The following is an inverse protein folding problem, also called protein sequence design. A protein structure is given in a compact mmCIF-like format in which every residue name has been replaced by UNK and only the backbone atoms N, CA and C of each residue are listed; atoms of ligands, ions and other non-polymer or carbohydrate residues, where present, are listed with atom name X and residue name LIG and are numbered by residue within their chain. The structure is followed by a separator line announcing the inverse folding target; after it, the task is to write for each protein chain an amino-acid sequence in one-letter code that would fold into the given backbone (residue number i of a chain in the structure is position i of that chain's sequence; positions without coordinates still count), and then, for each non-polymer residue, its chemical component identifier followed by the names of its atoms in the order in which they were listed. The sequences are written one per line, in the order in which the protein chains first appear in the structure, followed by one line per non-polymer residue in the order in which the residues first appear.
data_IF_918051343696
#
_entry.id   IF_918051343696
#
_cell.length_a   1.000
_cell.length_b   1.000
_cell.length_c   1.000
_cell.angle_alpha   90.00
_cell.angle_beta   90.00
_cell.angle_gamma   90.00
#
_symmetry.space_group_name_H-M   'P 1'
#
loop_
_entity.id
_entity.type
_entity.pdbx_description
1 polymer ?
#
# COMPACT_ATOMS: atom_id res chain seq x y z
N UNK A 1 0.81 -45.53 -6.06
CA UNK A 1 1.21 -46.12 -7.10
C UNK A 1 0.71 -45.41 -8.11
N UNK A 2 0.82 -44.62 -8.96
CA UNK A 2 2.44 -44.37 -9.61
C UNK A 2 2.43 -42.78 -9.89
N UNK A 3 3.80 -42.44 -10.01
CA UNK A 3 4.18 -41.14 -9.98
C UNK A 3 4.56 -40.55 -11.67
N UNK A 4 3.66 -39.23 -11.65
CA UNK A 4 4.33 -39.01 -12.78
C UNK A 4 5.77 -38.34 -12.92
N UNK A 5 6.10 -38.65 -14.14
CA UNK A 5 8.07 -38.21 -14.43
C UNK A 5 7.95 -36.98 -15.30
N UNK A 6 8.74 -36.07 -15.05
CA UNK A 6 9.06 -34.85 -15.63
C UNK A 6 9.94 -35.38 -16.29
N UNK A 7 9.72 -35.04 -17.75
CA UNK A 7 10.81 -34.75 -19.07
C UNK A 7 11.68 -33.54 -18.60
N UNK A 8 13.13 -34.21 -18.85
CA UNK A 8 14.14 -33.24 -19.27
C UNK A 8 14.22 -33.32 -20.64
N UNK A 9 14.71 -32.28 -21.23
CA UNK A 9 15.44 -32.36 -22.52
C UNK A 9 16.98 -31.64 -22.27
N UNK A 10 17.97 -32.64 -23.35
CA UNK A 10 19.41 -32.62 -23.26
C UNK A 10 19.60 -31.44 -24.27
N UNK A 11 20.36 -30.63 -23.78
CA UNK A 11 20.83 -29.60 -24.43
C UNK A 11 22.22 -30.29 -25.01
N UNK A 12 22.49 -30.01 -26.15
CA UNK A 12 23.70 -30.43 -26.47
C UNK A 12 23.69 -29.90 -28.31
N UNK A 13 23.78 -29.15 -29.10
CA UNK A 13 24.72 -28.65 -30.22
C UNK A 13 25.71 -27.62 -30.33
N UNK A 14 26.44 -27.83 -31.12
CA UNK A 14 27.53 -27.16 -31.50
C UNK A 14 27.16 -26.40 -32.54
N UNK A 15 28.01 -25.23 -32.52
CA UNK A 15 27.74 -24.09 -33.82
C UNK A 15 29.20 -23.17 -32.73
N UNK A 16 30.78 -23.17 -33.58
CA UNK A 16 31.75 -22.84 -33.63
C UNK A 16 31.42 -21.26 -34.81
N UNK A 17 32.37 -20.36 -34.83
CA UNK A 17 33.17 -19.72 -35.98
C UNK A 17 34.52 -19.59 -35.02
N UNK A 18 34.96 -19.80 -36.10
CA UNK A 18 36.92 -18.57 -35.90
C UNK A 18 36.63 -17.75 -36.05
N UNK A 19 37.34 -16.78 -35.37
CA UNK A 19 37.64 -15.69 -35.87
C UNK A 19 38.87 -15.20 -34.77
N UNK A 20 39.94 -15.06 -35.70
CA UNK A 20 41.24 -14.80 -34.89
C UNK A 20 41.37 -13.41 -34.27
N UNK A 21 41.16 -12.83 -33.48
CA UNK A 21 41.24 -11.81 -32.79
C UNK A 21 42.58 -11.65 -31.88
N UNK A 22 43.76 -10.64 -32.08
CA UNK A 22 45.02 -10.46 -31.56
C UNK A 22 44.36 -9.89 -29.79
N UNK A 23 44.36 -10.42 -28.80
CA UNK A 23 44.31 -10.10 -28.07
C UNK A 23 45.15 -8.99 -27.16
N UNK A 24 45.58 -8.51 -26.96
CA UNK A 24 46.58 -7.36 -26.13
C UNK A 24 46.74 -7.67 -25.06
N UNK A 25 47.35 -7.79 -23.86
CA UNK A 25 47.31 -7.93 -23.07
C UNK A 25 47.55 -6.59 -22.34
N UNK A 26 46.05 -6.20 -21.53
CA UNK A 26 46.17 -4.93 -21.24
C UNK A 26 47.09 -5.61 -19.14
N UNK A 27 48.40 -4.78 -19.16
CA UNK A 27 49.21 -4.96 -18.03
C UNK A 27 48.34 -4.24 -16.75
N UNK A 28 47.96 -5.12 -15.93
CA UNK A 28 47.25 -4.86 -14.35
C UNK A 28 48.58 -4.97 -13.95
N UNK A 29 49.17 -3.95 -13.36
CA UNK A 29 50.07 -3.94 -11.94
C UNK A 29 49.49 -4.34 -10.77
N UNK A 30 49.62 -5.22 -10.67
CA UNK A 30 48.83 -5.54 -9.15
C UNK A 30 49.63 -5.04 -8.12
N UNK A 31 49.59 -4.52 -7.25
CA UNK A 31 50.22 -4.27 -5.85
C UNK A 31 50.12 -5.40 -5.17
N UNK A 32 51.27 -6.08 -5.21
CA UNK A 32 51.05 -7.43 -4.36
C UNK A 32 51.24 -6.57 -3.00
N UNK A 33 50.69 -6.63 -2.13
CA UNK A 33 50.75 -6.23 -0.44
C UNK A 33 51.48 -7.08 0.02
N UNK A 34 52.33 -7.47 0.51
CA UNK A 34 52.82 -8.51 1.30
C UNK A 34 52.02 -8.92 2.55
N UNK A 35 52.14 -10.63 2.47
CA UNK A 35 50.76 -10.96 3.38
C UNK A 35 52.08 -11.15 4.62
N UNK A 36 51.75 -10.17 5.51
CA UNK A 36 51.71 -10.43 7.16
C UNK A 36 51.50 -11.75 7.67
N UNK A 37 51.96 -12.57 8.08
CA UNK A 37 51.74 -13.75 8.54
C UNK A 37 51.28 -13.22 10.06
N UNK A 38 49.62 -13.02 10.05
CA UNK A 38 49.51 -13.17 11.49
C UNK A 38 48.92 -14.16 11.98
N UNK A 39 49.61 -14.37 12.97
CA UNK A 39 48.85 -15.60 13.99
C UNK A 39 47.78 -15.75 14.42
N UNK A 40 47.15 -16.88 14.21
CA UNK A 40 45.65 -16.74 14.70
C UNK A 40 44.92 -16.78 15.64
N UNK A 41 45.27 -16.00 16.43
CA UNK A 41 44.79 -15.78 17.86
C UNK A 41 42.99 -16.42 17.76
N UNK A 42 42.38 -16.37 17.75
CA UNK A 42 40.48 -15.91 17.87
C UNK A 42 40.19 -15.25 18.57
N UNK A 43 39.90 -14.11 17.70
CA UNK A 43 39.30 -12.83 18.26
C UNK A 43 38.56 -12.68 19.49
N UNK A 44 38.56 -12.24 20.78
CA UNK A 44 37.63 -12.32 21.89
C UNK A 44 36.06 -12.05 21.40
N UNK A 45 35.44 -12.28 22.21
CA UNK A 45 34.25 -11.93 21.92
C UNK A 45 34.17 -10.29 21.82
N UNK A 46 34.86 -9.30 22.51
CA UNK A 46 34.34 -8.47 22.93
C UNK A 46 34.84 -6.96 21.64
N UNK A 47 35.88 -7.93 21.07
CA UNK A 47 36.83 -7.20 20.25
C UNK A 47 36.14 -7.07 18.76
N UNK A 48 35.47 -7.56 18.09
CA UNK A 48 34.45 -7.73 16.76
C UNK A 48 33.88 -6.58 16.20
N UNK A 49 34.40 -5.70 15.50
CA UNK A 49 33.88 -4.68 15.18
C UNK A 49 32.76 -4.90 14.06
N UNK A 50 31.27 -4.25 14.15
CA UNK A 50 30.68 -4.87 13.75
C UNK A 50 30.77 -4.42 12.32
N UNK A 51 31.05 -3.30 11.74
CA UNK A 51 31.78 -2.82 10.00
C UNK A 51 32.35 -3.33 9.76
N UNK A 52 32.87 -4.51 10.12
CA UNK A 52 34.21 -5.56 9.36
C UNK A 52 34.02 -6.65 9.81
N UNK A 53 33.06 -7.17 10.72
CA UNK A 53 32.83 -8.88 10.75
C UNK A 53 33.00 -9.69 9.50
N UNK A 54 33.42 -10.73 9.88
CA UNK A 54 33.80 -12.08 8.89
C UNK A 54 32.39 -12.64 9.10
N UNK A 55 31.89 -12.86 8.11
CA UNK A 55 30.63 -14.55 8.31
C UNK A 55 30.77 -15.73 9.32
N UNK A 56 31.89 -15.91 9.65
CA UNK A 56 32.02 -16.92 10.93
C UNK A 56 31.89 -16.24 11.99
N UNK A 57 32.39 -15.32 12.33
CA UNK A 57 32.05 -14.78 13.43
C UNK A 57 31.19 -13.87 13.95
N UNK A 58 29.74 -13.74 12.92
CA UNK A 58 28.45 -13.30 12.82
C UNK A 58 27.47 -13.41 14.05
N UNK A 59 27.39 -14.79 14.37
CA UNK A 59 27.30 -15.49 15.32
C UNK A 59 27.50 -14.81 16.75
N UNK A 60 29.09 -14.73 16.94
CA UNK A 60 29.96 -14.45 17.74
C UNK A 60 29.19 -12.68 18.10
N UNK A 61 29.06 -11.88 17.53
CA UNK A 61 28.90 -10.52 17.51
C UNK A 61 27.63 -10.31 17.98
N UNK A 62 26.54 -11.18 17.40
CA UNK A 62 25.39 -11.20 17.50
C UNK A 62 25.10 -11.46 18.93
N UNK A 63 25.89 -12.54 19.65
CA UNK A 63 26.09 -12.96 21.22
C UNK A 63 26.39 -12.35 21.75
N UNK A 64 27.07 -11.09 21.23
CA UNK A 64 27.94 -10.02 22.17
C UNK A 64 27.06 -8.94 22.30
N UNK A 65 25.16 -8.89 21.61
CA UNK A 65 24.90 -7.68 21.60
C UNK A 65 24.59 -6.56 20.49
N UNK A 66 25.72 -6.84 19.96
CA UNK A 66 25.83 -6.11 18.33
C UNK A 66 25.69 -6.97 17.34
N UNK A 67 25.04 -6.18 16.34
CA UNK A 67 24.39 -6.17 15.06
C UNK A 67 25.29 -6.17 13.95
N UNK A 68 25.19 -7.29 12.89
CA UNK A 68 26.18 -6.52 11.79
C UNK A 68 25.57 -5.50 11.04
N UNK A 69 26.73 -4.64 10.33
CA UNK A 69 26.33 -2.82 10.14
C UNK A 69 26.15 -3.62 8.38
N UNK A 70 25.03 -3.54 7.85
CA UNK A 70 24.70 -3.75 6.21
C UNK A 70 24.99 -5.01 5.74
N UNK A 71 25.66 -4.99 4.58
CA UNK A 71 25.60 -6.17 3.57
C UNK A 71 26.73 -6.89 3.76
N UNK A 72 27.27 -8.74 4.22
CA UNK A 72 28.29 -9.29 4.06
C UNK A 72 29.28 -8.11 2.64
N UNK A 73 28.35 -8.32 1.88
CA UNK A 73 29.90 -7.53 0.99
C UNK A 73 30.22 -6.56 1.10
N UNK A 74 29.78 -5.52 1.61
CA UNK A 74 30.07 -4.30 2.19
C UNK A 74 31.20 -4.40 3.25
N UNK A 75 30.71 -5.23 4.09
CA UNK A 75 32.01 -5.40 5.17
C UNK A 75 33.25 -5.88 4.81
N UNK A 76 32.86 -7.16 3.95
CA UNK A 76 34.17 -7.66 2.89
C UNK A 76 35.00 -6.61 2.27
N UNK A 77 34.07 -5.24 1.17
CA UNK A 77 34.84 -4.62 0.79
C UNK A 77 35.71 -3.27 1.39
N UNK A 78 35.05 -3.02 2.66
CA UNK A 78 35.50 -2.15 3.95
C UNK A 78 36.89 -2.74 4.27
N UNK A 79 37.17 -4.30 4.71
CA UNK A 79 38.34 -4.49 4.82
C UNK A 79 39.48 -4.77 3.85
N UNK A 80 38.59 -5.03 2.31
CA UNK A 80 39.88 -5.43 1.38
C UNK A 80 39.84 -4.12 0.72
N UNK A 81 39.58 -2.79 0.53
CA UNK A 81 39.47 -1.75 -0.23
C UNK A 81 40.23 -0.67 0.75
N UNK A 82 40.26 0.48 0.25
CA UNK A 82 40.76 2.02 0.87
C UNK A 82 40.21 2.52 1.70
N UNK A 83 40.11 3.57 2.43
CA UNK A 83 39.17 4.34 3.10
C UNK A 83 38.87 5.24 2.00
N UNK A 84 38.38 5.45 1.19
CA UNK A 84 38.39 6.30 0.06
C UNK A 84 36.86 6.84 -0.20
N UNK A 85 36.23 7.85 -0.12
CA UNK A 85 35.00 8.54 -0.44
C UNK A 85 34.38 8.06 -1.35
N UNK A 86 33.40 8.24 -1.46
CA UNK A 86 33.12 7.55 -3.05
C UNK A 86 32.82 8.66 -4.27
N UNK A 87 33.20 9.75 -3.74
CA UNK A 87 33.02 10.85 -4.48
C UNK A 87 34.55 11.72 -5.08
N UNK A 88 35.55 10.60 -4.25
CA UNK A 88 36.86 10.59 -4.43
C UNK A 88 37.87 9.76 -5.37
N UNK A 89 36.96 8.56 -5.56
CA UNK A 89 37.34 7.77 -6.69
C UNK A 89 38.35 8.25 -8.10
N UNK A 90 39.03 8.01 -7.98
CA UNK A 90 40.05 8.14 -9.12
C UNK A 90 39.19 7.45 -10.74
N UNK A 91 38.23 7.63 -11.01
CA UNK A 91 37.84 7.29 -12.10
C UNK A 91 37.39 8.59 -13.21
N UNK A 92 38.14 8.55 -14.52
CA UNK A 92 38.52 10.09 -15.24
C UNK A 92 36.89 9.77 -15.59
N UNK A 93 36.40 9.19 -15.91
CA UNK A 93 35.07 9.69 -16.66
C UNK A 93 33.77 10.14 -15.44
N UNK A 94 34.19 9.56 -14.14
CA UNK A 94 33.35 9.41 -13.26
C UNK A 94 33.69 11.59 -12.46
N UNK A 95 34.88 11.51 -12.50
CA UNK A 95 35.25 13.05 -11.93
C UNK A 95 34.96 14.16 -12.87
N UNK A 96 35.11 13.59 -14.26
CA UNK A 96 34.71 14.74 -15.31
C UNK A 96 33.00 15.26 -15.54
N UNK A 97 32.32 13.89 -15.22
CA UNK A 97 30.67 14.03 -14.77
C UNK A 97 30.88 15.35 -13.87
N UNK A 98 31.56 14.52 -12.54
CA UNK A 98 31.05 14.70 -11.31
C UNK A 98 31.39 17.01 -11.37
N UNK A 99 32.56 17.46 -12.31
CA UNK A 99 32.64 18.80 -12.30
C UNK A 99 31.49 19.26 -12.90
N UNK A 100 30.98 18.47 -14.42
CA UNK A 100 29.98 19.13 -14.91
C UNK A 100 28.70 19.28 -14.00
N UNK A 101 28.57 18.18 -13.02
CA UNK A 101 27.29 18.51 -12.51
C UNK A 101 27.28 19.59 -10.97
N UNK A 102 28.47 19.80 -10.81
CA UNK A 102 29.21 20.60 -10.12
C UNK A 102 28.54 22.17 -10.66
N UNK A 103 29.62 22.46 -11.85
CA UNK A 103 28.72 23.64 -12.46
C UNK A 103 27.45 23.77 -12.25
N UNK A 104 26.65 22.79 -12.54
CA UNK A 104 24.90 22.60 -13.03
C UNK A 104 24.62 22.97 -11.81
N UNK A 105 24.78 22.83 -10.93
CA UNK A 105 24.17 23.19 -9.49
C UNK A 105 25.03 24.56 -8.92
N UNK A 106 25.88 24.72 -9.33
CA UNK A 106 25.91 26.41 -8.75
C UNK A 106 25.39 27.14 -9.92
N UNK A 107 25.16 26.86 -11.28
CA UNK A 107 23.86 27.59 -11.82
C UNK A 107 22.98 27.87 -11.21
N UNK A 108 21.89 26.52 -10.47
CA UNK A 108 20.78 26.47 -9.97
C UNK A 108 21.08 27.46 -8.62
N UNK A 109 21.88 27.59 -7.87
CA UNK A 109 21.67 27.94 -6.73
C UNK A 109 21.83 29.62 -7.06
N UNK A 110 22.51 29.95 -8.27
CA UNK A 110 22.61 31.14 -8.87
C UNK A 110 21.26 31.95 -9.02
N UNK A 111 20.47 30.72 -9.41
CA UNK A 111 18.53 30.75 -9.72
C UNK A 111 17.68 31.07 -8.67
N UNK A 112 17.76 30.70 -7.75
CA UNK A 112 17.35 30.01 -6.31
C UNK A 112 17.59 31.58 -5.58
N UNK A 113 18.95 32.37 -5.54
CA UNK A 113 19.00 33.86 -5.04
C UNK A 113 18.90 34.80 -5.57
N UNK A 114 18.02 34.36 -7.16
CA UNK A 114 17.67 35.68 -7.86
C UNK A 114 15.76 35.73 -7.66
N UNK A 115 15.76 34.11 -7.43
CA UNK A 115 13.91 33.78 -7.47
C UNK A 115 13.76 34.02 -5.87
N UNK A 116 14.69 33.91 -5.21
CA UNK A 116 14.77 34.59 -3.88
C UNK A 116 14.25 36.32 -3.48
N UNK A 117 15.34 36.57 -4.33
CA UNK A 117 15.69 38.17 -4.24
C UNK A 117 13.96 38.64 -4.80
N UNK A 118 13.40 38.32 -6.03
CA UNK A 118 12.28 38.55 -6.43
C UNK A 118 10.95 38.22 -5.61
N UNK A 119 10.81 36.70 -4.67
CA UNK A 119 9.82 36.88 -3.93
C UNK A 119 10.28 38.08 -2.62
N UNK A 120 11.39 37.99 -2.10
CA UNK A 120 11.46 39.43 -1.03
C UNK A 120 10.86 40.48 -1.84
N UNK A 121 11.34 40.93 -2.87
CA UNK A 121 10.85 42.40 -3.29
C UNK A 121 9.17 42.42 -3.40
N UNK A 122 8.52 41.40 -4.21
CA UNK A 122 7.44 41.51 -4.19
C UNK A 122 6.81 41.18 -2.79
N UNK A 123 7.25 40.78 -2.09
CA UNK A 123 6.13 40.35 -0.52
C UNK A 123 6.67 42.07 0.58
N UNK A 124 7.60 42.66 -0.12
CA UNK A 124 7.79 44.29 0.37
C UNK A 124 6.74 45.05 -0.37
N UNK A 125 6.00 44.89 -2.02
CA UNK A 125 5.90 45.82 -2.75
C UNK A 125 4.49 45.72 -1.95
N UNK A 126 3.19 47.19 -2.05
CA UNK A 126 1.92 46.85 -1.61
C UNK A 126 1.27 46.45 -2.46
N UNK A 127 -0.23 45.56 -2.43
CA UNK A 127 -0.61 44.86 -3.18
C UNK A 127 -1.39 45.99 -4.43
N UNK A 128 -1.58 47.62 -3.78
CA UNK A 128 -2.59 48.71 -4.61
C UNK A 128 -1.61 48.87 -5.65
N UNK A 129 -0.07 48.60 -6.02
CA UNK A 129 0.80 49.35 -6.92
C UNK A 129 0.74 48.10 -7.92
N UNK A 130 0.43 46.52 -7.74
CA UNK A 130 0.12 45.62 -8.64
C UNK A 130 -1.48 45.54 -9.16
N UNK A 131 -0.85 45.69 -10.89
CA UNK A 131 -2.47 45.38 -11.62
C UNK A 131 -2.90 43.95 -10.87
N UNK A 132 -4.40 43.87 -10.44
CA UNK A 132 -4.98 42.86 -10.09
C UNK A 132 -5.17 42.80 -8.38
N UNK A 133 -4.65 43.28 -8.16
CA UNK A 133 -4.13 44.09 -6.71
C UNK A 133 -4.08 42.68 -5.56
N UNK A 134 -4.70 42.27 -4.17
CA UNK A 134 -3.93 40.72 -2.90
C UNK A 134 -4.22 39.90 -3.90
N UNK A 135 -4.95 39.18 -4.68
CA UNK A 135 -4.89 38.12 -5.38
C UNK A 135 -3.86 37.65 -6.04
N UNK A 136 -3.21 38.90 -7.36
CA UNK A 136 -2.49 38.87 -8.05
C UNK A 136 -1.31 38.68 -7.65
N UNK A 137 -0.74 39.27 -6.36
CA UNK A 137 0.33 39.05 -5.57
C UNK A 137 0.29 37.46 -5.06
N UNK A 138 -0.76 37.19 -4.33
CA UNK A 138 -0.38 35.56 -3.91
C UNK A 138 -0.32 34.76 -5.29
N UNK A 139 -0.96 35.14 -5.87
CA UNK A 139 -0.66 33.93 -6.93
C UNK A 139 0.98 33.99 -7.58
N UNK A 140 1.11 35.19 -7.69
CA UNK A 140 2.39 35.02 -8.41
C UNK A 140 3.67 35.13 -7.10
N UNK A 141 3.24 35.20 -5.80
CA UNK A 141 3.98 34.22 -4.85
C UNK A 141 4.36 33.04 -4.78
N UNK A 142 2.85 32.61 -4.80
CA UNK A 142 2.84 31.10 -4.89
C UNK A 142 3.58 30.06 -6.11
N UNK A 143 3.48 31.04 -7.10
CA UNK A 143 3.96 30.33 -8.67
C UNK A 143 5.77 30.82 -8.11
N UNK A 144 6.15 31.89 -7.83
CA UNK A 144 7.81 31.70 -7.53
C UNK A 144 8.44 30.70 -6.29
N UNK A 145 7.61 30.61 -5.08
CA UNK A 145 7.53 29.73 -4.14
C UNK A 145 7.59 28.18 -4.61
N UNK A 146 6.67 27.86 -5.64
CA UNK A 146 6.80 26.58 -6.15
C UNK A 146 8.17 26.41 -7.24
N UNK A 147 8.47 27.63 -8.05
CA UNK A 147 9.43 27.28 -9.11
C UNK A 147 10.52 27.21 -8.03
N UNK A 148 11.18 28.07 -6.97
CA UNK A 148 12.63 27.50 -6.33
C UNK A 148 12.17 26.13 -5.67
N UNK A 149 11.10 25.96 -4.76
CA UNK A 149 10.77 24.47 -4.53
C UNK A 149 11.33 23.23 -5.82
N UNK A 150 11.17 23.38 -7.39
CA UNK A 150 12.16 22.51 -8.10
C UNK A 150 13.08 22.70 -8.50
N UNK A 151 13.55 24.67 -8.59
CA UNK A 151 15.07 24.84 -8.35
C UNK A 151 16.28 23.61 -7.64
N UNK A 152 15.26 23.77 -6.21
CA UNK A 152 15.99 22.99 -4.97
C UNK A 152 16.44 21.06 -5.38
N UNK A 153 15.18 20.69 -5.85
CA UNK A 153 15.30 19.78 -6.20
C UNK A 153 16.49 19.82 -7.36
N UNK A 154 15.87 20.47 -8.75
CA UNK A 154 17.21 20.21 -9.92
C UNK A 154 18.20 20.11 -9.15
N UNK A 155 19.03 21.03 -8.47
CA UNK A 155 19.94 21.30 -7.53
C UNK A 155 21.10 20.11 -6.93
N UNK A 156 19.86 19.24 -6.10
CA UNK A 156 20.49 18.04 -5.53
C UNK A 156 20.08 16.70 -6.71
N UNK A 157 19.17 16.79 -7.35
CA UNK A 157 18.91 15.87 -7.96
C UNK A 157 19.76 14.75 -8.94
N UNK A 158 20.86 15.36 -9.41
CA UNK A 158 22.03 14.39 -9.97
C UNK A 158 22.84 14.43 -9.15
N UNK A 159 22.98 14.48 -7.58
CA UNK A 159 24.37 13.83 -6.59
C UNK A 159 23.88 12.53 -6.36
N UNK A 160 25.24 11.67 -6.87
CA UNK A 160 24.85 10.55 -6.30
C UNK A 160 24.91 9.84 -5.13
N UNK A 161 25.26 11.01 -4.02
CA UNK A 161 25.28 10.17 -2.51
C UNK A 161 23.70 10.91 -2.08
N UNK A 162 22.99 11.58 -2.65
CA UNK A 162 21.54 12.05 -2.50
C UNK A 162 21.20 11.07 -2.96
N UNK A 163 21.16 10.04 -4.14
CA UNK A 163 20.38 9.18 -4.67
C UNK A 163 20.71 7.51 -3.78
N UNK A 164 21.93 7.88 -3.11
CA UNK A 164 22.42 6.49 -3.04
C UNK A 164 21.80 6.13 -1.45
N UNK A 165 21.64 7.37 -0.20
CA UNK A 165 21.09 7.93 0.84
C UNK A 165 19.60 7.45 0.41
N UNK A 166 18.85 7.74 -0.35
CA UNK A 166 17.36 7.50 -0.96
C UNK A 166 17.18 6.11 -0.97
N UNK A 167 18.27 5.17 -1.82
CA UNK A 167 17.83 4.14 -2.15
C UNK A 167 18.23 3.41 -0.24
N UNK A 168 19.20 3.61 0.01
CA UNK A 168 19.58 3.00 1.39
C UNK A 168 18.49 3.12 2.63
N UNK A 169 17.12 4.11 2.19
CA UNK A 169 16.34 4.32 2.98
C UNK A 169 16.48 5.32 4.36
N UNK A 170 18.27 6.13 4.53
CA UNK A 170 18.35 6.74 5.01
C UNK A 170 18.59 8.39 4.78
N UNK A 171 17.24 8.41 3.73
CA UNK A 171 17.79 9.80 3.22
C UNK A 171 16.20 11.12 3.83
N UNK A 172 16.94 11.93 4.41
CA UNK A 172 15.96 12.89 5.41
C UNK A 172 14.80 13.38 4.39
N UNK A 173 13.87 13.48 5.01
CA UNK A 173 12.37 13.36 4.53
C UNK A 173 12.02 14.96 4.59
N UNK A 174 12.76 15.83 5.53
CA UNK A 174 12.38 17.12 5.52
C UNK A 174 12.78 17.97 4.20
N UNK A 175 13.99 17.55 3.56
CA UNK A 175 14.73 17.53 2.05
C UNK A 175 13.98 17.48 1.36
N UNK A 176 13.11 18.47 0.05
CA UNK A 176 12.53 18.22 -0.81
C UNK A 176 13.14 17.25 -1.78
N UNK A 177 14.25 16.95 -1.96
CA UNK A 177 14.92 16.06 -2.95
C UNK A 177 14.23 14.80 -2.38
N UNK A 178 14.16 14.18 -1.34
CA UNK A 178 13.83 12.79 -0.96
C UNK A 178 12.52 12.77 -0.83
N UNK A 179 11.37 13.60 -0.63
CA UNK A 179 10.15 13.73 -0.60
C UNK A 179 9.98 13.47 -2.29
N UNK A 180 10.29 14.05 -3.18
CA UNK A 180 10.01 13.90 -4.31
C UNK A 180 10.60 12.55 -5.56
N UNK A 181 11.80 12.22 -4.44
CA UNK A 181 12.00 10.27 -4.85
C UNK A 181 10.81 9.58 -4.57
N UNK A 182 10.39 10.23 -3.15
CA UNK A 182 9.66 8.65 -2.36
C UNK A 182 8.30 8.70 -3.32
N UNK A 183 8.02 9.99 -3.47
CA UNK A 183 6.72 10.49 -4.85
C UNK A 183 6.98 9.53 -5.62
N UNK A 184 8.05 10.18 -6.82
CA UNK A 184 8.55 9.52 -7.81
C UNK A 184 8.27 8.06 -7.55
N UNK A 185 9.02 7.25 -6.92
CA UNK A 185 9.08 5.73 -6.84
C UNK A 185 7.34 5.28 -6.47
N UNK A 186 7.07 5.88 -5.70
CA UNK A 186 5.15 5.64 -5.24
C UNK A 186 4.16 5.53 -6.21
N UNK A 187 4.62 6.89 -7.00
CA UNK A 187 3.61 6.63 -8.46
C UNK A 187 4.02 5.76 -9.34
N UNK A 188 5.65 5.00 -8.99
CA UNK A 188 6.04 4.38 -10.71
C UNK A 188 5.18 3.30 -10.48
N UNK A 189 4.65 2.24 -8.95
CA UNK A 189 3.41 1.86 -8.86
C UNK A 189 3.18 1.30 -7.99
N UNK A 190 2.75 1.77 -6.83
CA UNK A 190 2.25 1.57 -5.47
C UNK A 190 0.77 2.71 -6.09
N UNK A 191 1.20 3.83 -6.05
CA UNK A 191 -0.20 4.31 -6.10
C UNK A 191 -1.22 3.85 -7.93
N UNK A 192 -0.85 3.43 -8.29
CA UNK A 192 -1.29 3.16 -9.58
C UNK A 192 -2.02 1.28 -8.82
N UNK A 193 -1.69 0.60 -8.06
CA UNK A 193 -2.32 -0.22 -7.98
C UNK A 193 -3.24 0.06 -6.97
N UNK A 194 -2.86 1.25 -5.96
CA UNK A 194 -4.11 1.39 -5.41
C UNK A 194 -5.46 2.24 -6.11
N UNK A 195 -4.62 2.67 -7.04
CA UNK A 195 -5.93 3.79 -8.03
C UNK A 195 -6.99 2.11 -9.14
N UNK A 196 -6.22 1.31 -8.88
CA UNK A 196 -7.10 0.16 -9.39
C UNK A 196 -7.70 -0.44 -8.67
N UNK A 197 -7.63 -0.67 -7.43
CA UNK A 197 -7.80 -1.45 -6.24
C UNK A 197 -9.58 -0.40 -5.93
N UNK A 198 -8.97 0.93 -5.99
CA UNK A 198 -10.25 2.03 -5.68
C UNK A 198 -11.63 2.00 -7.00
N UNK A 199 -10.72 1.68 -8.26
CA UNK A 199 -12.10 1.63 -9.18
C UNK A 199 -12.39 -0.29 -9.45
N UNK A 200 -11.38 -0.67 -9.41
CA UNK A 200 -11.86 -2.93 -9.25
C UNK A 200 -13.34 -2.68 -8.08
N UNK A 201 -12.74 -2.55 -6.69
CA UNK A 201 -13.48 -2.47 -5.83
C UNK A 201 -14.25 -1.70 -5.67
N UNK A 202 -15.16 -0.69 -6.56
CA UNK A 202 -16.37 0.69 -7.03
C UNK A 202 -16.44 1.09 -5.66
N UNK A 203 -14.94 1.44 -4.65
CA UNK A 203 -15.08 2.55 -3.80
C UNK A 203 -15.10 3.92 -4.11
N UNK A 204 -15.02 4.14 -5.60
CA UNK A 204 -15.26 5.39 -6.45
C UNK A 204 -16.37 4.42 -7.49
N UNK A 205 -17.76 4.84 -7.39
CA UNK A 205 -18.76 5.77 -6.82
C UNK A 205 -19.04 5.46 -5.64
N UNK A 206 -19.33 3.92 -4.69
CA UNK A 206 -19.72 3.77 -3.93
C UNK A 206 -20.16 4.46 -2.32
N UNK A 207 -18.77 4.85 -2.20
CA UNK A 207 -18.24 6.14 -1.02
C UNK A 207 -17.94 7.43 -1.03
N UNK A 208 -17.19 7.59 -2.15
CA UNK A 208 -16.80 9.13 -2.48
C UNK A 208 -17.09 8.90 -3.94
N UNK A 209 -17.04 10.42 -4.37
CA UNK A 209 -17.95 10.36 -5.87
C UNK A 209 -16.27 10.53 -6.70
N UNK A 210 -15.51 10.94 -5.87
CA UNK A 210 -14.00 11.45 -5.86
C UNK A 210 -12.99 10.98 -5.12
N UNK A 211 -11.89 10.03 -5.19
CA UNK A 211 -10.68 9.61 -4.42
C UNK A 211 -9.66 9.65 -5.36
N UNK A 212 -8.39 10.51 -5.60
CA UNK A 212 -6.61 10.36 -5.99
C UNK A 212 -6.00 10.33 -4.62
N UNK A 213 -5.54 9.15 -4.12
CA UNK A 213 -4.44 9.36 -3.22
C UNK A 213 -3.02 10.53 -3.66
N UNK A 214 -3.20 11.03 -2.64
CA UNK A 214 -1.59 12.09 -2.79
C UNK A 214 -0.82 11.49 -1.60
N UNK A 215 -0.88 10.52 -0.76
CA UNK A 215 -0.23 10.00 0.04
C UNK A 215 -0.01 8.42 -0.32
N UNK A 216 1.28 8.08 0.33
CA UNK A 216 1.18 6.38 0.67
C UNK A 216 0.48 6.01 1.92
N UNK A 217 -0.30 4.94 1.85
CA UNK A 217 -0.92 4.01 2.90
C UNK A 217 -0.42 2.98 2.64
N UNK A 218 0.32 2.28 3.59
CA UNK A 218 0.49 0.72 3.89
C UNK A 218 -0.03 0.18 5.12
N UNK A 219 -0.65 -0.71 5.13
CA UNK A 219 -1.54 -1.67 5.84
C UNK A 219 -0.40 -2.12 6.55
N UNK A 220 -0.55 -3.07 8.27
CA UNK A 220 0.14 -3.87 8.55
C UNK A 220 -0.86 -4.47 9.74
N UNK A 221 -0.76 -5.96 9.87
CA UNK A 221 -1.28 -6.43 10.98
C UNK A 221 -0.37 -7.24 11.79
N UNK A 222 0.18 -6.72 12.66
CA UNK A 222 1.00 -7.09 13.79
C UNK A 222 2.41 -6.56 12.85
N UNK A 223 2.71 -7.68 12.09
CA UNK A 223 4.04 -7.60 11.76
C UNK A 223 4.44 -7.91 9.97
N UNK A 224 2.72 -8.09 9.48
CA UNK A 224 2.44 -8.39 8.16
C UNK A 224 2.29 -7.45 7.47
N UNK A 225 2.95 -7.34 6.43
CA UNK A 225 2.11 -5.69 5.94
C UNK A 225 1.09 -6.70 4.74
N UNK A 226 0.08 -6.22 5.05
CA UNK A 226 -1.21 -6.45 4.01
C UNK A 226 -1.41 -6.06 2.61
N UNK A 227 -1.31 -6.49 1.41
CA UNK A 227 -1.57 -6.00 0.11
C UNK A 227 -2.84 -5.38 0.08
N UNK A 228 -3.14 -3.98 -0.84
CA UNK A 228 -3.99 -3.72 -0.84
C UNK A 228 -4.98 -3.94 -1.04
N UNK A 229 -7.12 -4.72 -0.87
CA UNK A 229 -8.07 -5.39 -1.12
C UNK A 229 -7.39 -6.91 -0.89
N UNK A 230 -6.41 -7.28 0.00
CA UNK A 230 -6.04 -8.76 0.85
C UNK A 230 -7.29 -8.99 1.07
N UNK A 231 -7.69 -10.53 1.11
CA UNK A 231 -8.59 -11.18 2.23
C UNK A 231 -8.35 -11.52 3.64
N UNK A 232 -8.66 -10.90 4.72
CA UNK A 232 -7.96 -11.17 6.07
C UNK A 232 -8.57 -12.14 6.71
N UNK A 233 -8.15 -12.93 7.52
CA UNK A 233 -8.99 -13.91 8.86
C UNK A 233 -9.15 -12.68 9.63
N UNK A 234 -10.41 -13.16 10.16
CA UNK A 234 -11.09 -12.35 11.41
C UNK A 234 -9.91 -12.48 13.07
N UNK A 235 -9.26 -13.24 12.91
CA UNK A 235 -8.10 -13.53 13.72
C UNK A 235 -7.07 -12.10 13.95
N UNK A 236 -7.16 -12.18 12.83
CA UNK A 236 -5.70 -11.03 12.08
C UNK A 236 -6.12 -9.84 12.58
N UNK A 237 -7.29 -9.33 11.75
CA UNK A 237 -8.39 -8.25 11.82
C UNK A 237 -8.70 -7.65 13.15
N UNK A 238 -8.89 -8.97 14.28
CA UNK A 238 -9.44 -8.35 15.76
C UNK A 238 -8.37 -7.68 16.14
N UNK A 239 -7.26 -7.77 15.70
CA UNK A 239 -6.47 -6.60 16.43
C UNK A 239 -6.24 -5.21 15.99
N UNK A 240 -6.09 -4.13 16.61
CA UNK A 240 -5.81 -2.66 16.14
C UNK A 240 -4.72 -2.93 14.89
N UNK A 241 -4.73 -2.40 13.24
CA UNK A 241 -3.86 -2.22 12.30
C UNK A 241 -2.69 -0.73 13.08
N UNK A 242 -0.95 -1.42 12.28
CA UNK A 242 -1.10 -0.35 12.52
C UNK A 242 -0.82 0.27 10.59
N UNK A 243 -0.52 1.44 10.10
CA UNK A 243 -0.82 2.03 9.31
C UNK A 243 1.01 2.87 9.45
N UNK A 244 1.45 2.75 7.77
CA UNK A 244 2.72 3.56 7.88
C UNK A 244 2.01 4.65 6.37
N UNK A 245 2.38 5.85 6.88
CA UNK A 245 1.80 6.65 6.19
C UNK A 245 2.99 7.96 5.46
N UNK A 246 3.07 7.35 4.19
CA UNK A 246 4.36 8.59 4.01
C UNK A 246 3.24 9.51 2.84
N UNK A 247 3.30 11.18 3.73
CA UNK A 247 3.53 12.29 3.08
C UNK A 247 4.41 12.66 1.99
N UNK A 248 4.11 13.25 0.61
CA UNK A 248 5.58 13.87 0.26
C UNK A 248 5.23 15.36 -0.17
N UNK A 249 4.46 16.21 0.53
CA UNK A 249 4.43 17.85 0.79
C UNK A 249 5.00 17.76 2.23
N UNK A 250 5.62 19.20 2.29
CA UNK A 250 6.33 19.51 3.54
C UNK A 250 4.94 20.17 4.70
N UNK A 251 5.89 20.24 6.00
CA UNK A 251 4.71 20.31 7.12
C UNK A 251 4.36 19.71 7.91
N UNK A 252 3.95 19.76 9.00
CA UNK A 252 2.75 19.03 10.27
C UNK A 252 1.64 19.39 9.55
N UNK A 253 0.36 18.46 9.66
CA UNK A 253 -0.94 18.46 9.35
C UNK A 253 -1.87 17.59 10.49
N UNK A 254 -2.84 17.68 10.55
CA UNK A 254 -4.04 17.17 11.39
C UNK A 254 -4.60 16.37 10.41
N UNK A 255 -4.91 15.32 11.01
CA UNK A 255 -5.52 13.96 9.85
C UNK A 255 -6.54 13.46 10.53
N UNK A 256 -7.29 13.15 9.97
CA UNK A 256 -8.83 11.98 10.78
C UNK A 256 -8.64 10.90 9.83
N UNK A 257 -8.65 9.24 10.64
CA UNK A 257 -8.53 8.29 10.31
C UNK A 257 -9.99 7.67 10.44
N UNK A 258 -10.44 7.33 9.24
CA UNK A 258 -11.50 6.50 8.92
C UNK A 258 -11.39 5.42 8.36
N UNK A 259 -12.46 4.44 9.13
CA UNK A 259 -12.20 2.75 8.82
C UNK A 259 -13.75 2.37 8.95
N UNK A 260 -14.01 2.30 7.40
CA UNK A 260 -15.36 2.08 7.30
C UNK A 260 -15.70 0.65 6.10
N UNK A 261 -16.71 0.06 6.69
CA UNK A 261 -16.74 -1.40 6.03
C UNK A 261 -18.60 -0.91 5.26
N UNK A 262 -18.25 -1.15 3.64
CA UNK A 262 -19.32 -0.62 3.04
C UNK A 262 -20.34 -1.82 2.56
N UNK A 263 -20.03 -2.46 3.26
CA UNK A 263 -21.08 -4.14 2.87
C UNK A 263 -22.22 -5.05 3.47
N UNK A 264 -22.82 -3.85 4.93
CA UNK A 264 -22.86 -4.69 5.97
C UNK A 264 -24.34 -5.18 5.57
N UNK A 265 -24.78 -6.37 5.49
CA UNK A 265 -25.94 -6.51 4.85
C UNK A 265 -27.29 -5.71 5.52
N UNK A 266 -28.23 -5.54 4.87
CA UNK A 266 -29.76 -4.92 5.90
C UNK A 266 -31.04 -5.85 5.11
N UNK A 267 -31.05 -7.32 5.55
CA UNK A 267 -32.08 -7.93 5.65
C UNK A 267 -33.25 -6.98 5.22
N UNK A 268 -33.85 -6.04 6.08
CA UNK A 268 -34.94 -5.77 6.14
C UNK A 268 -35.34 -4.80 4.70
N UNK A 269 -34.26 -4.07 4.33
CA UNK A 269 -34.21 -3.15 2.95
C UNK A 269 -34.11 -3.85 1.96
N UNK A 270 -33.36 -4.82 1.75
CA UNK A 270 -32.96 -5.67 0.26
C UNK A 270 -31.82 -4.85 0.04
N UNK A 271 -31.39 -4.20 1.15
CA UNK A 271 -29.32 -3.29 0.32
C UNK A 271 -28.60 -4.09 1.79
N UNK A 272 -27.64 -2.57 1.19
CA UNK A 272 -26.09 -2.95 1.61
C UNK A 272 -26.01 -1.40 2.67
N UNK A 273 -25.58 -1.75 3.89
CA UNK A 273 -25.46 -0.28 4.84
C UNK A 273 -24.08 -0.27 5.13
N UNK A 274 -23.73 0.96 5.41
CA UNK A 274 -22.43 1.36 5.73
C UNK A 274 -21.98 1.17 7.79
N UNK A 275 -20.83 0.99 8.49
CA UNK A 275 -20.75 0.72 9.06
C UNK A 275 -19.25 1.35 9.92
N UNK A 276 -19.09 1.86 10.71
CA UNK A 276 -17.79 2.52 11.04
C UNK A 276 -16.93 1.80 12.13
N UNK A 277 -16.28 1.13 11.77
CA UNK A 277 -15.72 0.39 11.96
C UNK A 277 -14.14 1.24 13.14
N UNK A 278 -13.80 2.00 12.97
CA UNK A 278 -13.05 3.09 13.50
C UNK A 278 -12.75 4.62 13.24
N UNK A 279 -12.50 5.24 14.04
CA UNK A 279 -12.66 7.04 13.77
C UNK A 279 -11.94 7.85 15.20
N UNK A 280 -10.91 8.14 13.98
CA UNK A 280 -9.62 9.33 15.20
C UNK A 280 -10.06 10.04 14.07
N UNK A 281 -9.41 11.24 14.75
CA UNK A 281 -9.17 13.11 14.55
C UNK A 281 -8.31 13.18 15.10
N UNK A 282 -7.60 14.73 14.51
CA UNK A 282 -6.59 15.41 15.34
C UNK A 282 -5.06 15.03 15.56
N UNK A 283 -4.78 14.04 14.66
CA UNK A 283 -3.58 12.91 14.60
C UNK A 283 -2.47 14.00 13.93
N UNK A 284 -1.86 14.65 14.41
CA UNK A 284 -0.28 15.33 13.87
C UNK A 284 0.33 14.26 12.60
N UNK A 285 0.68 14.21 11.15
CA UNK A 285 1.56 13.39 10.46
C UNK A 285 2.23 14.68 9.77
N UNK A 286 3.82 14.10 9.74
CA UNK A 286 4.49 15.22 9.10
C UNK A 286 5.63 13.87 8.48
N UNK A 287 6.16 14.48 7.21
CA UNK A 287 7.02 13.64 6.19
C UNK A 287 7.85 12.50 6.81
N UNK A 288 8.62 12.99 8.22
CA UNK A 288 9.44 12.40 8.87
C UNK A 288 9.18 11.43 10.00
N UNK A 289 8.02 12.05 10.14
CA UNK A 289 7.15 10.16 11.31
C UNK A 289 6.10 9.68 10.37
N UNK A 290 6.56 8.49 9.70
CA UNK A 290 5.46 7.85 8.76
C UNK A 290 4.32 6.83 9.74
N UNK A 291 5.17 6.68 11.20
CA UNK A 291 3.99 5.20 11.19
C UNK A 291 3.61 5.90 12.36
N UNK A 292 2.16 5.06 12.31
CA UNK A 292 0.82 5.47 12.91
C UNK A 292 0.37 4.35 13.09
N UNK A 293 0.82 3.68 14.26
CA UNK A 293 -0.09 2.81 15.22
C UNK A 293 -1.27 2.86 15.37
N UNK A 294 -2.65 2.21 15.03
CA UNK A 294 -3.91 3.07 15.37
C UNK A 294 -4.11 2.42 16.81
N UNK A 295 -3.27 1.47 17.67
CA UNK A 295 -3.63 0.85 19.01
C UNK A 295 -3.15 2.70 20.38
N UNK A 296 -1.98 2.70 19.94
CA UNK A 296 -1.39 4.20 20.76
C UNK A 296 -2.44 5.26 20.62
N UNK A 297 -3.66 5.79 19.52
CA UNK A 297 -4.61 6.56 19.89
C UNK A 297 -5.36 5.90 20.84
N UNK A 298 -5.02 6.55 22.59
CA UNK A 298 -6.13 6.51 22.93
C UNK A 298 -6.78 7.21 23.79
N UNK A 299 -5.93 8.33 23.48
CA UNK A 299 -6.30 10.32 24.18
C UNK A 299 -7.95 10.20 23.68
N UNK A 300 -8.49 11.12 24.83
CA UNK A 300 -9.94 11.06 24.57
C UNK A 300 -10.26 12.65 23.58
N UNK A 301 -9.46 13.03 23.14
CA UNK A 301 -9.15 14.25 22.12
C UNK A 301 -8.69 14.00 20.65
N UNK A 302 -8.61 12.40 20.71
CA UNK A 302 -8.43 11.90 19.16
C UNK A 302 -9.41 10.74 19.13
N UNK A 303 -9.51 9.96 19.77
CA UNK A 303 -10.26 8.84 19.13
C UNK A 303 -11.96 8.90 19.71
N UNK A 304 -12.83 8.88 18.39
CA UNK A 304 -13.76 9.05 18.39
C UNK A 304 -14.74 7.67 18.56
N UNK A 305 -14.09 7.08 18.09
CA UNK A 305 -14.89 5.47 17.37
C UNK A 305 -13.68 4.02 18.04
N UNK A 306 -13.89 3.60 19.05
CA UNK A 306 -12.96 2.44 19.08
C UNK A 306 -12.87 1.54 17.93
N UNK A 307 -11.63 0.97 17.77
CA UNK A 307 -11.31 0.10 17.02
C UNK A 307 -12.44 -1.15 16.81
N UNK A 308 -13.67 -1.44 16.18
CA UNK A 308 -14.01 -2.93 15.89
C UNK A 308 -13.44 -3.50 14.83
N UNK A 309 -13.50 -4.92 15.46
CA UNK A 309 -13.03 -5.76 14.50
C UNK A 309 -13.65 -6.51 13.09
N UNK A 310 -12.75 -6.57 12.36
CA UNK A 310 -13.84 -7.02 11.15
C UNK A 310 -14.61 -8.29 11.16
N UNK A 311 -15.80 -8.34 10.58
CA UNK A 311 -16.36 -9.43 10.51
C UNK A 311 -17.16 -9.66 9.54
N UNK A 312 -17.51 -10.26 9.00
CA UNK A 312 -19.03 -10.77 8.11
C UNK A 312 -19.98 -11.81 8.25
N UNK A 313 -20.89 -11.42 8.07
CA UNK A 313 -22.19 -12.60 8.70
C UNK A 313 -22.07 -14.07 8.01
N UNK A 314 -22.09 -15.15 7.83
CA UNK A 314 -22.05 -16.45 6.95
C UNK A 314 -22.66 -16.33 5.89
N UNK A 315 -22.34 -16.51 5.07
CA UNK A 315 -22.67 -16.66 3.64
C UNK A 315 -23.52 -15.15 3.22
N UNK A 316 -22.61 -14.14 4.05
CA UNK A 316 -22.98 -12.74 2.83
C UNK A 316 -21.91 -13.00 2.23
N UNK A 317 -21.40 -11.77 1.10
CA UNK A 317 -20.12 -11.69 0.21
C UNK A 317 -19.11 -11.04 0.89
N UNK A 318 -17.66 -11.13 0.29
CA UNK A 318 -17.05 -10.46 1.31
C UNK A 318 -17.43 -8.76 1.57
N UNK A 319 -16.70 -8.50 2.68
CA UNK A 319 -17.08 -7.19 3.26
C UNK A 319 -15.71 -5.92 2.55
N UNK A 320 -16.01 -4.90 2.30
CA UNK A 320 -14.80 -3.95 1.58
C UNK A 320 -14.32 -2.95 2.77
N UNK A 321 -13.30 -3.21 3.45
CA UNK A 321 -12.98 -2.32 4.90
C UNK A 321 -12.11 -1.11 4.46
N UNK A 322 -12.90 -0.05 4.24
CA UNK A 322 -11.68 0.77 3.33
C UNK A 322 -11.30 1.55 4.32
N UNK A 323 -9.90 1.74 4.17
CA UNK A 323 -9.30 2.93 5.64
C UNK A 323 -8.85 4.39 4.42
N UNK A 324 -9.58 5.21 5.35
CA UNK A 324 -9.55 6.72 4.41
C UNK A 324 -8.62 7.94 5.51
N UNK A 325 -7.37 8.59 5.04
CA UNK A 325 -7.09 9.23 5.20
C UNK A 325 -7.68 11.05 5.01
N UNK A 326 -8.25 11.28 6.00
CA UNK A 326 -8.62 12.93 5.53
C UNK A 326 -7.49 14.43 6.01
N UNK A 327 -7.20 14.73 5.52
CA UNK A 327 -6.47 16.03 5.84
C UNK A 327 -7.45 16.81 6.86
N UNK A 328 -7.24 17.46 7.86
CA UNK A 328 -8.05 18.60 8.57
C UNK A 328 -7.68 20.19 8.23
N UNK A 329 -8.33 21.20 7.80
CA UNK A 329 -8.13 22.53 7.75
C UNK A 329 -6.79 23.20 8.76
N UNK A 330 -5.72 23.80 8.24
CA UNK A 330 -4.95 23.96 8.82
C UNK A 330 -4.89 24.90 10.29
N UNK A 331 -4.91 24.62 11.24
CA UNK A 331 -4.80 24.94 12.56
C UNK A 331 -6.66 24.86 13.62
N UNK A 332 -7.09 23.75 12.74
CA UNK A 332 -8.71 23.96 13.23
C UNK A 332 -8.84 22.12 13.77
N UNK A 333 -8.83 22.27 15.23
CA UNK A 333 -8.94 20.95 15.75
C UNK A 333 -10.61 20.39 15.72
N UNK A 334 -10.82 19.50 14.91
CA UNK A 334 -12.28 18.64 15.35
C UNK A 334 -12.46 18.53 16.94
N UNK A 335 -13.51 18.79 17.60
CA UNK A 335 -14.67 18.36 18.50
C UNK A 335 -14.77 16.98 18.31
N UNK A 336 -13.94 16.17 19.05
CA UNK A 336 -14.15 14.74 19.55
C UNK A 336 -15.12 14.36 20.32
N UNK A 337 -15.61 15.08 21.31
CA UNK A 337 -17.02 14.87 22.05
C UNK A 337 -18.36 14.67 20.56
N UNK A 338 -18.08 15.92 20.24
CA UNK A 338 -19.23 15.97 18.94
C UNK A 338 -19.12 14.78 18.15
N UNK A 339 -17.92 14.40 17.81
CA UNK A 339 -17.94 12.96 16.81
C UNK A 339 -17.80 11.81 17.78
N UNK A 340 -17.82 11.70 18.73
CA UNK A 340 -18.74 10.50 19.59
C UNK A 340 -20.08 10.43 19.73
N UNK A 341 -21.16 11.65 20.13
CA UNK A 341 -21.79 12.13 20.28
C UNK A 341 -22.84 11.86 18.49
N UNK A 342 -22.28 11.78 17.71
CA UNK A 342 -22.43 11.66 16.53
C UNK A 342 -22.38 10.37 15.72
N UNK A 343 -21.27 9.77 16.14
CA UNK A 343 -20.93 8.51 15.50
C UNK A 343 -21.04 7.58 16.38
N UNK A 344 -21.37 7.26 17.62
CA UNK A 344 -21.84 6.63 18.70
C UNK A 344 -22.45 4.76 18.43
N UNK A 345 -23.66 5.14 17.73
CA UNK A 345 -24.13 4.02 16.48
C UNK A 345 -23.02 3.51 15.61
N UNK A 346 -22.32 3.56 15.21
CA UNK A 346 -21.64 3.17 14.21
C UNK A 346 -22.48 2.92 12.56
N UNK A 347 -23.75 2.23 12.76
CA UNK A 347 -24.41 1.75 11.82
C UNK A 347 -24.90 3.20 10.87
N UNK A 348 -25.48 2.77 9.63
CA UNK A 348 -25.63 3.80 8.81
C UNK A 348 -24.38 5.28 8.41
N UNK A 349 -22.85 4.94 8.85
CA UNK A 349 -21.99 5.73 8.75
C UNK A 349 -22.25 6.49 7.56
N UNK A 350 -22.03 7.85 6.48
CA UNK A 350 -21.46 8.30 5.90
C UNK A 350 -20.10 8.84 5.56
N UNK A 351 -19.22 8.36 4.74
CA UNK A 351 -18.01 9.44 4.49
C UNK A 351 -18.04 10.70 3.91
N UNK A 352 -18.94 11.00 2.75
CA UNK A 352 -19.47 11.68 1.97
C UNK A 352 -20.12 13.20 3.22
N UNK A 353 -21.13 12.54 4.39
CA UNK A 353 -21.29 13.47 4.96
C UNK A 353 -20.19 13.89 6.08
N UNK A 354 -19.98 13.11 6.65
CA UNK A 354 -18.41 13.59 7.83
C UNK A 354 -17.61 14.73 6.57
N UNK A 355 -17.33 14.37 5.71
CA UNK A 355 -16.30 15.29 4.69
C UNK A 355 -17.09 16.35 4.72
N UNK A 356 -17.84 16.85 4.33
CA UNK A 356 -19.07 17.83 4.14
C UNK A 356 -19.23 18.76 5.19
N UNK A 357 -19.93 17.84 6.45
CA UNK A 357 -19.76 18.40 7.88
C UNK A 357 -18.61 19.18 8.14
N UNK A 358 -17.62 18.51 7.78
CA UNK A 358 -16.13 18.57 9.03
C UNK A 358 -14.78 19.59 7.75
N UNK A 359 -15.20 19.64 6.63
CA UNK A 359 -14.72 20.14 5.56
C UNK A 359 -13.46 19.76 5.32
N UNK A 360 -12.96 18.13 5.73
CA UNK A 360 -12.10 17.41 5.53
C UNK A 360 -12.05 16.94 3.84
N UNK A 361 -10.35 16.88 3.11
CA UNK A 361 -10.17 16.54 2.29
C UNK A 361 -9.52 14.72 2.05
N UNK A 362 -10.14 14.05 1.36
CA UNK A 362 -9.42 12.41 1.98
C UNK A 362 -7.69 12.62 0.73
N UNK A 363 -7.07 12.32 1.34
CA UNK A 363 -6.06 12.27 0.41
C UNK A 363 -5.11 10.73 0.36
N UNK A 364 -5.26 10.04 1.42
CA UNK A 364 -5.21 8.32 1.75
C UNK A 364 -6.08 7.56 1.82
N UNK A 365 -5.19 6.27 1.07
CA UNK A 365 -6.17 5.46 0.97
C UNK A 365 -5.56 4.06 1.16
N UNK A 366 -6.11 2.91 1.93
CA UNK A 366 -5.75 1.86 1.76
C UNK A 366 -7.19 0.54 1.87
N UNK A 367 -7.04 -0.40 1.54
CA UNK A 367 -7.86 -1.38 1.77
C UNK A 367 -7.46 -2.98 2.51
N UNK A 368 -8.43 -3.24 2.62
CA UNK A 368 -8.96 -5.11 2.84
C UNK A 368 -9.85 -5.72 3.25
N UNK A 369 -10.72 -6.79 2.72
CA UNK A 369 -11.97 -7.15 2.89
C UNK A 369 -11.80 -8.43 3.84
N UNK A 370 -12.60 -8.44 5.14
CA UNK A 370 -13.39 -9.77 5.43
C UNK A 370 -14.36 -10.75 4.76
N UNK A 371 -14.24 -11.85 5.42
CA UNK A 371 -15.52 -12.90 4.96
C UNK A 371 -15.64 -13.54 6.18
N UNK A 372 -16.62 -14.23 6.24
CA UNK A 372 -16.83 -15.56 7.51
C UNK A 372 -15.82 -16.37 7.05
N UNK A 373 -15.20 -16.82 8.29
CA UNK A 373 -13.86 -17.78 8.98
C UNK A 373 -14.31 -18.65 10.17
N UNK A 374 -13.58 -19.67 9.86
CA UNK A 374 -13.76 -20.53 10.77
C UNK A 374 -13.63 -19.56 12.38
N UNK A 375 -12.90 -18.57 12.48
CA UNK A 375 -12.90 -18.00 14.16
C UNK A 375 -13.63 -16.83 14.04
N UNK A 376 -14.33 -16.65 13.02
CA UNK A 376 -15.55 -15.27 13.20
C UNK A 376 -16.12 -15.24 13.73
N UNK A 377 -16.73 -16.42 14.63
CA UNK A 377 -17.78 -15.97 15.62
C UNK A 377 -16.96 -16.44 17.06
N UNK A 378 -15.93 -16.63 17.03
CA UNK A 378 -15.43 -16.87 18.60
C UNK A 378 -14.48 -15.36 18.48
N UNK A 379 -14.22 -14.08 17.82
CA UNK A 379 -14.31 -13.07 17.86
C UNK A 379 -15.27 -12.17 17.73
N UNK A 380 -16.11 -12.58 17.45
CA UNK A 380 -17.88 -11.71 17.86
C UNK A 380 -18.10 -12.07 19.10
N UNK A 381 -17.94 -13.20 19.43
CA UNK A 381 -18.35 -13.75 20.99
C UNK A 381 -17.58 -12.97 22.02
N UNK A 382 -16.00 -12.58 21.79
CA UNK A 382 -14.92 -12.03 22.51
C UNK A 382 -15.31 -10.46 22.47
N UNK A 383 -16.09 -10.01 21.40
CA UNK A 383 -16.06 -8.53 21.17
C UNK A 383 -17.75 -8.14 21.51
N UNK A 384 -18.58 -9.21 22.22
CA UNK A 384 -19.50 -8.95 22.01
C UNK A 384 -20.67 -8.75 21.12
N UNK A 385 -20.25 -9.03 19.83
CA UNK A 385 -20.85 -8.69 18.35
C UNK A 385 -22.20 -9.42 18.00
N UNK A 386 -23.44 -8.95 17.85
CA UNK A 386 -24.38 -10.20 17.63
C UNK A 386 -24.21 -10.39 16.24
N UNK A 387 -25.31 -11.48 15.90
CA UNK A 387 -25.06 -12.23 14.85
C UNK A 387 -24.33 -13.06 14.09
N UNK A 388 -23.61 -13.85 14.98
CA UNK A 388 -23.02 -14.55 14.25
C UNK A 388 -23.64 -16.12 14.75
N UNK A 389 -25.06 -15.99 14.84
CA UNK A 389 -25.85 -17.05 14.48
C UNK A 389 -27.07 -17.08 13.41
N UNK A 390 -26.73 -16.26 12.60
CA UNK A 390 -26.84 -15.69 11.34
C UNK A 390 -26.71 -16.17 9.77
N UNK A 391 -27.10 -17.03 9.54
CA UNK A 391 -26.75 -17.44 7.82
C UNK A 391 -27.69 -16.90 6.79
N UNK A 392 -27.11 -15.85 5.86
CA UNK A 392 -27.58 -15.14 4.48
C UNK A 392 -27.40 -16.87 3.73
N UNK A 393 -28.66 -16.73 2.70
CA UNK A 393 -28.58 -17.82 1.35
C UNK A 393 -29.26 -17.24 0.50
N UNK A 394 -28.34 -17.55 -1.21
CA UNK A 394 -29.01 -16.53 -2.41
C UNK A 394 -30.52 -16.81 -2.08
N UNK A 395 -31.22 -15.73 -2.26
CA UNK A 395 -32.52 -15.76 -2.74
C UNK A 395 -33.46 -16.41 -4.12
N UNK A 396 -33.73 -17.59 -4.03
CA UNK A 396 -34.41 -18.36 -4.92
C UNK A 396 -35.10 -17.31 -6.04
N UNK A 397 -35.35 -17.03 -7.04
CA UNK A 397 -36.08 -16.65 -8.05
C UNK A 397 -36.79 -18.01 -8.82
N UNK A 398 -37.95 -17.92 -8.14
CA UNK A 398 -38.87 -18.75 -9.17
C UNK A 398 -39.19 -18.30 -10.39
N UNK A 399 -39.02 -19.23 -11.70
CA UNK A 399 -39.87 -19.36 -12.53
C UNK A 399 -41.29 -18.40 -12.61
N UNK A 400 -41.24 -17.20 -13.40
CA UNK A 400 -42.76 -16.43 -13.73
C UNK A 400 -43.57 -17.32 -14.44
N UNK A 401 -42.88 -18.29 -15.25
CA UNK A 401 -44.02 -19.10 -15.97
C UNK A 401 -45.07 -20.12 -15.41
N UNK A 402 -46.15 -19.81 -15.57
CA UNK A 402 -47.30 -20.67 -15.45
C UNK A 402 -46.97 -21.91 -15.67
N UNK A 403 -47.51 -23.18 -14.89
CA UNK A 403 -47.02 -24.41 -15.04
C UNK A 403 -47.80 -24.76 -16.75
N UNK A 404 -47.02 -24.79 -17.35
CA UNK A 404 -47.94 -25.62 -18.46
C UNK A 404 -48.19 -27.18 -19.12
N UNK A 405 -49.39 -27.41 -19.25
CA UNK A 405 -49.10 -29.05 -19.53
C UNK A 405 -48.24 -29.49 -20.54
N UNK A 406 -47.51 -30.67 -20.25
CA UNK A 406 -46.46 -31.00 -21.01
C UNK A 406 -46.56 -31.73 -22.30
N UNK A 407 -46.10 -31.28 -23.45
CA UNK A 407 -46.10 -31.07 -24.59
C UNK A 407 -45.17 -32.41 -25.29
N UNK A 408 -45.72 -32.84 -26.22
CA UNK A 408 -45.39 -34.17 -26.45
C UNK A 408 -46.22 -35.93 -26.39
N UNK A 409 -45.84 -36.70 -27.43
CA UNK A 409 -46.78 -37.44 -28.01
C UNK A 409 -46.38 -38.82 -26.80
N UNK A 410 -45.59 -38.87 -25.76
CA UNK A 410 -45.06 -39.40 -24.32
C UNK A 410 -45.63 -38.83 -23.78
N UNK A 411 -45.75 -37.42 -23.71
CA UNK A 411 -46.22 -36.72 -22.02
C UNK A 411 -47.67 -36.62 -22.18
N UNK A 412 -48.45 -36.82 -23.14
CA UNK A 412 -49.70 -36.63 -23.15
C UNK A 412 -50.06 -38.28 -23.02
N UNK A 413 -49.54 -39.61 -23.03
CA UNK A 413 -49.98 -40.67 -22.73
C UNK A 413 -49.32 -41.33 -21.54
N UNK A 414 -49.10 -40.62 -20.29
CA UNK A 414 -48.71 -40.96 -19.32
C UNK A 414 -49.45 -41.19 -18.00
N UNK A 415 -51.11 -41.30 -18.52
CA UNK A 415 -51.98 -41.26 -17.49
C UNK A 415 -52.56 -43.34 -17.56
N UNK A 416 -53.65 -43.99 -16.78
CA UNK A 416 -54.08 -45.14 -16.96
C UNK A 416 -54.25 -45.31 -18.41
N UNK A 417 -55.09 -44.57 -19.06
CA UNK A 417 -55.93 -44.83 -20.13
C UNK A 417 -55.34 -45.42 -21.24
N UNK A 418 -53.73 -45.34 -21.15
CA UNK A 418 -52.44 -45.44 -21.86
C UNK A 418 -51.39 -46.76 -21.70
N UNK A 419 -51.94 -47.66 -20.43
CA UNK A 419 -51.41 -48.08 -20.20
C UNK A 419 -50.54 -49.82 -20.77
N UNK A 420 -51.50 -49.62 -21.95
CA UNK A 420 -50.78 -50.85 -22.89
C UNK A 420 -49.85 -49.91 -23.73
N UNK A 421 -49.32 -48.93 -23.70
CA UNK A 421 -48.42 -48.03 -24.31
C UNK A 421 -47.23 -48.01 -23.19
N UNK A 422 -47.42 -48.05 -21.92
CA UNK A 422 -46.87 -47.27 -20.72
C UNK A 422 -45.01 -47.93 -21.36
N UNK A 423 -44.73 -49.11 -21.78
CA UNK A 423 -43.65 -49.73 -22.40
C UNK A 423 -42.52 -48.38 -23.33
N UNK A 424 -43.57 -47.87 -24.03
CA UNK A 424 -42.79 -46.57 -24.83
C UNK A 424 -43.07 -45.06 -24.26
N UNK A 425 -43.74 -44.74 -22.67
CA UNK A 425 -43.85 -43.58 -22.24
C UNK A 425 -43.18 -43.07 -20.82
N UNK A 426 -43.20 -44.35 -19.63
CA UNK A 426 -42.66 -44.66 -18.97
C UNK A 426 -40.98 -44.98 -18.72
N UNK A 427 -40.59 -44.63 -17.48
CA UNK A 427 -39.45 -44.65 -17.42
C UNK A 427 -38.33 -44.17 -18.77
N UNK A 428 -38.61 -43.27 -19.60
CA UNK A 428 -37.59 -42.75 -20.54
C UNK A 428 -36.42 -41.65 -19.77
N UNK A 429 -35.16 -42.06 -20.06
CA UNK A 429 -33.99 -41.61 -19.36
C UNK A 429 -33.97 -40.09 -19.30
N UNK A 430 -34.41 -39.05 -18.30
CA UNK A 430 -34.18 -37.60 -18.41
C UNK A 430 -35.75 -37.14 -18.29
N UNK A 431 -36.70 -37.77 -18.94
CA UNK A 431 -38.20 -37.29 -19.66
C UNK A 431 -39.14 -37.83 -18.58
N UNK A 432 -38.98 -39.59 -18.36
CA UNK A 432 -40.37 -39.38 -17.43
C UNK A 432 -39.60 -40.99 -16.66
N UNK A 433 -40.21 -41.39 -15.56
CA UNK A 433 -39.99 -42.61 -14.31
C UNK A 433 -41.10 -42.95 -14.41
N UNK A 434 -41.24 -44.17 -13.50
CA UNK A 434 -42.41 -44.55 -13.15
C UNK A 434 -43.92 -44.66 -13.04
N UNK A 435 -43.71 -43.32 -11.62
CA UNK A 435 -44.25 -42.52 -11.75
C UNK A 435 -45.29 -41.94 -12.73
N UNK A 436 -44.26 -41.05 -13.23
CA UNK A 436 -44.51 -40.55 -14.56
C UNK A 436 -43.82 -39.71 -15.39
N UNK A 437 -44.11 -38.35 -15.94
CA UNK A 437 -43.33 -37.02 -16.07
C UNK A 437 -42.78 -36.05 -15.40
N UNK A 438 -41.16 -36.51 -15.64
CA UNK A 438 -40.60 -35.64 -14.43
C UNK A 438 -40.06 -34.41 -14.66
N UNK A 439 -40.07 -34.69 -16.37
CA UNK A 439 -39.73 -32.70 -16.87
C UNK A 439 -41.05 -31.84 -16.66
N UNK A 440 -40.89 -31.03 -15.64
CA UNK A 440 -41.63 -30.04 -15.50
C UNK A 440 -40.65 -28.51 -16.52
N UNK A 441 -41.72 -28.19 -17.25
CA UNK A 441 -40.70 -26.83 -18.04
C UNK A 441 -41.60 -25.76 -17.81
#
# INVERSE_FOLDING_TARGET
MSRCQAVIRPLTRQLRPQCHSVVRPFTSSAIRRTQADTQTSTPSDADLDPNTVLPEFEEQLMKSGKMPIGSRRRRLAIRSTGDLPFEHLPYQAFQEARKILAADREEKLGHITKELEKIARLEATKPEDLNGGQKMKDVRLKSLRKHVEQLKIYADANDPVVKKRFEDGTGDMNKPIYRHYAEAKWRSYDQRLITQRIKQFNIVPDVLPKLEPTADVQLYFRKLKIPPGQIVDSLVSENTPRLRVQVFDQGERLVSVVVLDSDVPNPDSDTFGKRCHFLAANIPISPTDTSLPLSKITAKDQLAVPWLPAFSQKGAPYHRLGIYLLEQEPGVKLDVAKLKELYSEREGFSLKSFRDKFRTTPFGFNMFRSVWDENTAAVMARHNIPGSDIEFRPTRVHSLKPPVKPRGWEAKRQGPKYRHLWKYTKNIKGISNSRGWIKKR
#
